data_IF_558259580985
#
_entry.id   IF_558259580985
#
_cell.length_a   1.000
_cell.length_b   1.000
_cell.length_c   1.000
_cell.angle_alpha   90.00
_cell.angle_beta   90.00
_cell.angle_gamma   90.00
#
_symmetry.space_group_name_H-M   'P 1'
#
loop_
_entity.id
_entity.type
_entity.pdbx_description
1 polymer ?
#
# COMPACT_ATOMS: atom_id res chain seq x y z
N UNK A 1 19.62 -24.20 -7.36
CA UNK A 1 19.69 -23.25 -6.17
C UNK A 1 20.05 -21.78 -6.55
N UNK A 2 19.09 -21.12 -7.26
CA UNK A 2 19.07 -19.97 -7.29
C UNK A 2 16.94 -19.61 -8.13
N UNK A 3 15.87 -20.00 -7.20
CA UNK A 3 14.49 -19.61 -7.26
C UNK A 3 14.20 -18.62 -6.44
N UNK A 4 14.63 -17.52 -6.20
CA UNK A 4 13.73 -16.26 -5.64
C UNK A 4 13.43 -15.61 -6.59
N UNK A 5 12.14 -16.05 -6.88
CA UNK A 5 11.35 -15.43 -7.90
C UNK A 5 10.42 -14.36 -7.17
N UNK A 6 10.38 -13.31 -7.75
CA UNK A 6 9.51 -12.34 -6.65
C UNK A 6 8.45 -11.98 -7.94
N UNK A 7 7.34 -12.39 -7.93
CA UNK A 7 6.37 -11.86 -6.66
C UNK A 7 5.91 -12.61 -6.03
N UNK A 8 6.51 -12.09 -4.58
CA UNK A 8 6.37 -13.68 -3.57
C UNK A 8 5.35 -14.54 -3.49
N UNK A 9 6.16 -15.96 -3.51
CA UNK A 9 5.38 -17.33 -4.25
C UNK A 9 4.25 -17.99 -3.09
N UNK A 10 3.44 -16.67 -2.54
CA UNK A 10 2.90 -17.02 -1.51
C UNK A 10 1.23 -16.88 -2.13
N UNK A 11 1.00 -18.02 -1.61
CA UNK A 11 -0.57 -17.95 -2.26
C UNK A 11 -1.38 -17.15 -1.18
N UNK A 12 -2.05 -16.08 -2.22
CA UNK A 12 -3.18 -15.13 -1.44
C UNK A 12 -4.44 -16.01 -0.67
N UNK A 13 -5.10 -15.87 0.38
CA UNK A 13 -6.31 -16.65 0.59
C UNK A 13 -7.08 -15.25 1.09
N UNK A 14 -8.19 -14.97 -0.26
CA UNK A 14 -9.37 -14.53 0.23
C UNK A 14 -10.17 -15.53 0.42
N UNK A 15 -11.15 -15.50 1.18
CA UNK A 15 -12.55 -16.36 1.24
C UNK A 15 -13.49 -15.30 0.79
N UNK A 16 -13.85 -14.58 0.01
CA UNK A 16 -14.68 -13.71 -0.65
C UNK A 16 -15.21 -14.30 -2.22
N UNK A 17 -16.16 -14.76 -2.34
CA UNK A 17 -16.68 -14.85 -3.74
C UNK A 17 -16.49 -13.70 -4.53
N UNK A 18 -16.17 -13.90 -5.79
CA UNK A 18 -16.44 -13.05 -6.68
C UNK A 18 -17.88 -11.80 -6.54
N UNK A 19 -18.67 -12.45 -6.19
CA UNK A 19 -20.39 -11.78 -5.98
C UNK A 19 -19.93 -10.84 -5.01
N UNK A 20 -19.21 -11.47 -3.80
CA UNK A 20 -19.15 -10.72 -2.67
C UNK A 20 -18.10 -9.69 -2.56
N UNK A 21 -17.48 -10.05 -3.20
CA UNK A 21 -16.43 -8.47 -3.96
C UNK A 21 -17.17 -7.46 -4.34
N UNK A 22 -17.66 -7.98 -5.72
CA UNK A 22 -18.39 -7.23 -6.16
C UNK A 22 -19.69 -6.83 -5.52
N UNK A 23 -20.16 -7.00 -4.58
CA UNK A 23 -21.26 -6.78 -3.84
C UNK A 23 -20.57 -5.14 -2.51
N UNK A 24 -19.56 -5.62 -2.61
CA UNK A 24 -18.86 -4.37 -1.20
C UNK A 24 -17.99 -3.51 -2.08
N UNK A 25 -17.50 -3.74 -3.46
CA UNK A 25 -17.33 -2.91 -4.19
C UNK A 25 -18.23 -2.11 -4.98
N UNK A 26 -19.10 -2.61 -4.84
CA UNK A 26 -20.21 -1.21 -5.10
C UNK A 26 -20.66 -0.69 -4.47
N UNK A 27 -20.87 -0.73 -2.96
CA UNK A 27 -21.01 -0.54 -1.53
C UNK A 27 -19.72 0.47 -1.42
N UNK A 28 -18.52 0.44 -1.18
CA UNK A 28 -17.53 1.65 -1.24
C UNK A 28 -17.74 2.60 -2.52
N UNK A 29 -18.16 2.00 -3.87
CA UNK A 29 -17.86 2.98 -5.27
C UNK A 29 -18.30 4.54 -4.30
N UNK A 30 -17.63 5.20 -5.03
CA UNK A 30 -17.99 6.77 -4.75
C UNK A 30 -17.77 7.43 -3.48
N UNK A 31 -19.29 7.93 -3.07
CA UNK A 31 -19.55 8.55 -1.59
C UNK A 31 -19.24 7.09 -0.81
N UNK A 32 -19.40 6.16 -1.00
CA UNK A 32 -19.45 5.16 0.05
C UNK A 32 -18.30 4.75 0.54
N UNK A 33 -17.32 5.22 0.34
CA UNK A 33 -15.85 4.87 0.34
C UNK A 33 -15.63 5.95 1.05
N UNK A 34 -15.85 7.12 1.08
CA UNK A 34 -15.69 8.52 2.35
C UNK A 34 -16.68 7.97 3.52
N UNK A 35 -17.90 7.21 3.60
CA UNK A 35 -18.58 7.17 4.60
C UNK A 35 -18.17 5.98 5.13
N UNK A 36 -17.77 4.96 4.65
CA UNK A 36 -16.98 3.84 5.37
C UNK A 36 -15.40 4.09 6.04
N UNK A 37 -14.81 5.17 5.62
CA UNK A 37 -13.72 5.56 5.95
C UNK A 37 -13.64 6.80 7.40
N UNK A 38 -15.15 7.60 6.93
CA UNK A 38 -15.29 8.17 8.02
C UNK A 38 -15.92 7.28 9.12
N UNK A 39 -16.63 6.32 9.37
CA UNK A 39 -16.59 5.81 10.47
C UNK A 39 -15.51 5.13 10.83
N UNK A 40 -14.83 4.71 10.39
CA UNK A 40 -13.52 4.14 11.03
C UNK A 40 -12.80 5.00 11.53
N UNK A 41 -12.16 6.14 10.48
CA UNK A 41 -11.52 7.45 11.66
C UNK A 41 -12.71 7.99 12.80
N UNK A 42 -13.90 8.27 12.85
CA UNK A 42 -14.74 8.26 13.73
C UNK A 42 -15.13 7.57 15.17
N UNK A 43 -14.74 5.92 14.98
CA UNK A 43 -14.70 4.83 15.94
C UNK A 43 -14.53 5.58 17.92
N UNK A 44 -13.47 6.58 17.99
CA UNK A 44 -13.35 7.32 18.82
C UNK A 44 -14.26 8.44 19.41
N UNK A 45 -15.37 8.59 18.77
CA UNK A 45 -16.29 9.67 19.07
C UNK A 45 -16.04 10.91 18.48
N UNK A 46 -14.53 11.33 18.31
CA UNK A 46 -14.43 12.84 17.20
C UNK A 46 -14.73 13.01 15.75
N UNK A 47 -15.13 13.58 15.31
CA UNK A 47 -15.19 13.87 14.13
C UNK A 47 -14.13 13.78 13.13
N UNK A 48 -13.46 13.36 12.30
CA UNK A 48 -12.09 13.81 11.77
C UNK A 48 -12.23 15.21 10.82
N UNK A 49 -11.01 16.03 11.36
CA UNK A 49 -11.02 17.25 10.17
C UNK A 49 -10.04 17.02 9.20
N UNK A 50 -10.85 17.64 8.28
CA UNK A 50 -10.21 17.42 7.31
C UNK A 50 -8.95 18.14 6.30
N UNK A 51 -8.30 17.89 5.70
CA UNK A 51 -8.17 19.29 4.61
C UNK A 51 -8.50 19.30 3.37
N UNK A 52 -8.89 20.36 2.86
CA UNK A 52 -9.76 20.22 1.58
C UNK A 52 -9.12 20.49 0.35
N UNK A 53 -9.80 20.12 -0.91
CA UNK A 53 -9.35 19.59 -1.79
C UNK A 53 -8.62 20.45 -2.66
N UNK A 54 -8.85 22.17 -2.00
CA UNK A 54 -8.40 23.16 -2.62
C UNK A 54 -6.56 23.60 -2.06
N UNK A 55 -6.18 22.49 -0.78
CA UNK A 55 -4.97 23.54 -0.17
C UNK A 55 -4.31 22.77 -1.01
N UNK A 56 -3.02 23.32 -1.26
CA UNK A 56 -1.92 22.87 -1.96
C UNK A 56 -0.62 21.70 -1.52
N UNK A 57 -1.52 21.59 0.16
CA UNK A 57 -1.21 20.19 0.66
C UNK A 57 -1.69 18.77 -0.07
N UNK A 58 -3.18 19.15 -0.41
CA UNK A 58 -3.82 17.85 -0.91
C UNK A 58 -3.43 18.03 -2.30
N UNK A 59 -3.07 18.48 -2.99
CA UNK A 59 -2.65 18.92 -4.40
C UNK A 59 -1.31 18.13 -4.22
N UNK A 60 -0.31 18.51 -3.35
CA UNK A 60 0.94 17.76 -3.66
C UNK A 60 0.61 16.18 -3.21
N UNK A 61 -0.19 16.22 -2.80
CA UNK A 61 -0.34 14.25 -2.33
C UNK A 61 -1.22 13.80 -3.66
N UNK A 62 -2.09 14.52 -4.31
CA UNK A 62 -2.83 13.81 -5.03
C UNK A 62 -2.14 13.70 -6.56
N UNK A 63 -1.23 14.59 -6.94
CA UNK A 63 -0.39 14.80 -7.57
C UNK A 63 0.61 13.60 -7.73
N UNK A 64 1.38 13.60 -6.49
CA UNK A 64 1.93 12.41 -6.59
C UNK A 64 1.28 11.08 -6.54
N UNK A 65 0.70 11.12 -5.86
CA UNK A 65 -0.43 9.23 -5.60
C UNK A 65 -0.70 9.41 -7.26
N UNK A 66 -1.11 10.62 -8.03
CA UNK A 66 -1.96 10.22 -9.92
C UNK A 66 -0.46 9.73 -10.69
N UNK A 67 0.84 10.11 -10.27
CA UNK A 67 2.23 9.75 -11.20
C UNK A 67 1.84 8.35 -10.46
N UNK A 68 2.18 8.06 -9.41
CA UNK A 68 2.23 6.42 -9.18
C UNK A 68 1.00 5.84 -9.63
N UNK A 69 -0.17 6.16 -9.62
CA UNK A 69 -0.98 5.09 -10.35
C UNK A 69 -0.91 5.36 -12.25
N UNK A 70 -0.46 6.31 -12.80
CA UNK A 70 0.08 6.52 -13.93
C UNK A 70 0.84 5.00 -14.27
N UNK A 71 1.44 4.46 -13.47
CA UNK A 71 2.38 2.92 -14.25
C UNK A 71 2.37 2.36 -13.92
N UNK A 72 1.20 2.10 -12.76
CA UNK A 72 -0.07 0.79 -12.64
C UNK A 72 0.23 0.13 -13.81
N UNK A 73 -0.36 0.48 -15.24
CA UNK A 73 -0.29 -0.53 -16.45
C UNK A 73 0.83 -1.01 -17.01
N UNK A 74 2.17 -0.70 -16.53
CA UNK A 74 3.26 -1.58 -16.65
C UNK A 74 3.68 -2.35 -15.79
N UNK A 75 2.98 -2.39 -14.77
CA UNK A 75 3.60 -3.69 -13.58
C UNK A 75 3.00 -4.33 -14.44
N UNK A 76 1.97 -4.47 -14.98
CA UNK A 76 0.89 -5.52 -15.31
C UNK A 76 1.91 -6.56 -16.78
N UNK A 77 2.11 -5.83 -17.34
CA UNK A 77 2.81 -6.00 -18.81
C UNK A 77 4.81 -5.27 -19.16
N UNK A 78 5.08 -5.63 -17.89
CA UNK A 78 6.57 -4.50 -17.82
C UNK A 78 7.30 -5.48 -18.86
N UNK A 79 7.24 -6.63 -19.47
CA UNK A 79 8.02 -7.55 -20.91
C UNK A 79 7.96 -6.22 -22.12
N UNK A 80 6.97 -5.94 -22.21
CA UNK A 80 6.11 -5.10 -23.41
C UNK A 80 6.57 -3.88 -23.31
N UNK A 81 5.97 -3.08 -22.09
CA UNK A 81 5.78 -1.98 -21.55
C UNK A 81 6.96 -0.86 -21.68
N UNK A 82 8.06 -1.96 -20.89
CA UNK A 82 9.86 -1.34 -20.55
C UNK A 82 10.93 -2.02 -20.70
N UNK A 83 10.81 -2.51 -22.36
CA UNK A 83 11.81 -3.75 -22.84
C UNK A 83 13.61 -2.86 -22.26
N UNK A 84 13.31 -1.82 -22.48
CA UNK A 84 15.03 -1.32 -22.24
C UNK A 84 15.01 -1.03 -20.47
N UNK A 85 14.67 -1.80 -19.86
CA UNK A 85 15.52 -1.72 -18.11
C UNK A 85 16.62 -1.98 -18.53
N UNK A 86 17.47 -2.38 -19.23
CA UNK A 86 18.70 -3.22 -19.55
C UNK A 86 19.43 -1.87 -19.49
N UNK A 87 19.24 -0.98 -20.55
CA UNK A 87 20.03 0.53 -21.45
C UNK A 87 19.84 1.38 -20.16
N UNK A 88 18.40 1.59 -19.48
CA UNK A 88 17.77 2.34 -18.83
C UNK A 88 18.17 2.16 -17.47
N UNK A 89 18.04 3.09 -16.39
CA UNK A 89 18.61 3.36 -14.84
C UNK A 89 19.65 3.25 -14.43
N UNK A 90 21.31 4.43 -15.25
CA UNK A 90 21.46 4.69 -14.46
C UNK A 90 21.71 5.36 -13.50
N UNK A 91 21.06 6.41 -13.17
CA UNK A 91 20.48 7.39 -12.47
C UNK A 91 19.64 6.69 -11.54
N UNK A 92 18.65 5.95 -11.93
CA UNK A 92 17.21 5.75 -11.21
C UNK A 92 17.07 3.55 -11.81
N UNK A 93 17.60 3.13 -10.69
CA UNK A 93 17.38 1.77 -10.61
C UNK A 93 16.34 1.36 -11.14
N UNK A 94 16.29 0.43 -12.49
CA UNK A 94 14.56 0.13 -12.84
C UNK A 94 14.80 -1.49 -12.45
N UNK A 95 13.65 -2.12 -12.41
CA UNK A 95 13.59 -3.45 -11.88
C UNK A 95 13.78 -4.04 -13.57
N UNK A 96 14.16 -5.30 -13.54
CA UNK A 96 14.07 -6.64 -14.36
C UNK A 96 12.73 -6.99 -14.48
N UNK A 97 12.14 -6.92 -15.79
CA UNK A 97 10.62 -7.38 -16.16
C UNK A 97 10.34 -8.57 -15.11
N UNK A 98 9.04 -8.57 -14.74
CA UNK A 98 8.94 -9.89 -13.80
C UNK A 98 8.87 -11.07 -14.26
N UNK A 99 8.36 -12.00 -14.09
CA UNK A 99 8.12 -13.64 -14.28
C UNK A 99 6.72 -13.77 -14.42
N UNK A 100 5.75 -12.98 -13.03
CA UNK A 100 4.54 -13.05 -12.81
C UNK A 100 4.44 -12.03 -12.99
N UNK A 101 3.97 -10.98 -13.83
CA UNK A 101 3.48 -9.35 -13.78
C UNK A 101 1.80 -9.87 -13.00
N UNK A 102 1.89 -8.38 -12.33
CA UNK A 102 0.67 -8.20 -11.81
C UNK A 102 -0.45 -7.98 -12.30
N UNK A 103 -1.14 -9.32 -12.18
CA UNK A 103 -2.86 -9.42 -12.61
C UNK A 103 -4.15 -8.74 -12.05
N UNK A 104 -4.75 -8.09 -12.49
CA UNK A 104 -6.08 -7.54 -11.28
C UNK A 104 -7.11 -9.36 -11.77
N UNK A 105 -7.29 -9.75 -10.44
CA UNK A 105 -8.20 -10.67 -9.99
C UNK A 105 -9.60 -10.68 -10.82
N UNK A 106 -9.35 -11.86 -11.47
CA UNK A 106 -10.95 -12.35 -12.80
C UNK A 106 -11.80 -12.12 -11.79
N UNK A 107 -12.88 -11.34 -12.26
CA UNK A 107 -14.06 -10.72 -12.00
C UNK A 107 -15.30 -11.43 -13.20
N UNK A 108 -16.66 -12.01 -12.44
CA UNK A 108 -17.59 -12.20 -13.82
C UNK A 108 -17.90 -11.47 -14.77
N UNK A 109 -18.07 -10.38 -14.32
CA UNK A 109 -18.15 -9.24 -15.34
C UNK A 109 -16.69 -9.23 -16.39
N UNK A 110 -15.74 -9.89 -16.08
CA UNK A 110 -14.56 -10.47 -17.03
C UNK A 110 -15.23 -11.38 -17.86
N UNK A 111 -16.10 -12.58 -17.15
CA UNK A 111 -16.62 -13.55 -17.85
C UNK A 111 -17.76 -12.89 -19.43
N UNK A 112 -18.38 -12.27 -18.73
CA UNK A 112 -19.27 -11.45 -19.82
C UNK A 112 -18.88 -11.24 -21.44
N UNK A 113 -17.41 -10.14 -20.63
CA UNK A 113 -16.69 -9.24 -21.29
C UNK A 113 -15.87 -10.18 -22.60
N UNK A 114 -15.60 -11.95 -21.90
CA UNK A 114 -14.68 -12.64 -22.59
C UNK A 114 -15.54 -13.46 -23.68
N UNK A 115 -17.17 -13.63 -23.23
CA UNK A 115 -18.02 -14.30 -23.71
C UNK A 115 -18.21 -13.82 -25.44
N UNK A 116 -18.63 -12.00 -25.12
CA UNK A 116 -18.63 -10.96 -26.40
C UNK A 116 -17.73 -11.34 -26.91
N UNK A 117 -16.34 -10.86 -26.23
CA UNK A 117 -15.23 -10.78 -27.57
C UNK A 117 -15.09 -11.93 -28.39
N UNK A 118 -15.37 -13.53 -27.58
CA UNK A 118 -15.05 -14.49 -28.29
C UNK A 118 -16.13 -13.95 -29.19
N UNK A 119 -17.85 -13.80 -29.23
CA UNK A 119 -18.78 -13.37 -30.17
C UNK A 119 -18.79 -12.81 -31.35
N UNK A 120 -17.87 -11.38 -31.28
CA UNK A 120 -17.70 -10.81 -31.89
C UNK A 120 -16.07 -10.05 -32.22
N UNK A 121 -14.85 -11.16 -32.74
CA UNK A 121 -13.73 -11.25 -32.75
C UNK A 121 -13.37 -9.91 -33.86
N UNK A 122 -13.84 -9.22 -34.69
CA UNK A 122 -14.21 -7.53 -35.40
C UNK A 122 -13.34 -6.31 -34.14
N UNK A 123 -14.28 -6.73 -33.42
CA UNK A 123 -14.16 -5.36 -32.35
C UNK A 123 -12.92 -5.72 -31.47
N UNK A 124 -11.50 -5.54 -32.29
CA UNK A 124 -10.26 -5.62 -31.68
C UNK A 124 -10.29 -3.83 -31.43
N UNK A 125 -11.18 -3.75 -30.22
CA UNK A 125 -10.37 -2.32 -29.79
C UNK A 125 -9.77 -2.63 -28.69
N UNK A 126 -8.37 -1.67 -28.94
CA UNK A 126 -7.20 -1.79 -27.71
C UNK A 126 -7.65 -1.07 -26.73
N UNK A 127 -8.86 -1.44 -26.15
CA UNK A 127 -9.62 -1.12 -25.02
C UNK A 127 -8.37 -1.66 -23.72
N UNK A 128 -7.70 -0.86 -23.27
CA UNK A 128 -6.90 -1.19 -22.14
C UNK A 128 -7.66 -1.85 -21.33
N UNK A 129 -7.56 -2.87 -20.54
CA UNK A 129 -8.90 -3.75 -19.63
C UNK A 129 -8.44 -2.57 -18.12
N UNK A 130 -9.64 -2.63 -18.17
CA UNK A 130 -9.98 -1.36 -16.93
C UNK A 130 -8.82 -2.17 -15.92
N UNK A 131 -7.76 -1.17 -15.29
CA UNK A 131 -7.08 -1.31 -14.46
C UNK A 131 -7.76 -1.18 -12.85
N UNK A 132 -8.14 -2.16 -12.58
CA UNK A 132 -8.85 -1.86 -10.94
C UNK A 132 -8.15 -1.19 -10.31
N UNK A 133 -8.97 -0.01 -9.29
CA UNK A 133 -8.26 0.59 -8.35
C UNK A 133 -8.19 2.14 -8.92
N UNK A 134 -7.07 2.21 -9.80
CA UNK A 134 -7.36 3.96 -9.80
C UNK A 134 -8.55 4.23 -10.68
N UNK A 135 -8.37 6.09 -10.66
CA UNK A 135 -8.27 6.61 -9.64
C UNK A 135 -8.63 6.30 -8.49
N UNK A 136 -7.95 6.57 -7.49
CA UNK A 136 -8.15 5.85 -6.14
C UNK A 136 -8.22 6.94 -5.30
N UNK A 137 -9.44 6.66 -4.35
CA UNK A 137 -9.92 8.00 -3.51
C UNK A 137 -9.14 8.04 -1.96
N UNK A 138 -8.82 9.83 -2.43
CA UNK A 138 -8.16 10.17 -1.23
C UNK A 138 -8.65 11.13 -0.42
N UNK A 139 -8.21 10.90 0.97
CA UNK A 139 -8.63 11.84 1.86
C UNK A 139 -7.43 11.93 2.59
N UNK A 140 -7.35 13.73 3.13
CA UNK A 140 -6.10 13.86 4.24
C UNK A 140 -6.89 14.46 5.37
N UNK A 141 -6.06 13.97 6.45
CA UNK A 141 -6.91 14.17 8.04
C UNK A 141 -5.64 15.09 8.64
N UNK A 142 -6.36 16.32 8.98
CA UNK A 142 -5.46 17.04 9.68
C UNK A 142 -5.09 16.43 11.59
N UNK A 143 -4.39 15.95 11.54
CA UNK A 143 -4.16 14.96 12.70
C UNK A 143 -2.14 15.18 12.91
N UNK A 144 -1.70 16.53 13.00
CA UNK A 144 -0.27 16.79 13.41
C UNK A 144 0.20 16.24 14.50
N UNK A 145 -0.36 15.17 15.05
CA UNK A 145 0.16 14.28 15.79
C UNK A 145 0.36 13.08 15.56
N UNK A 146 -0.32 12.85 14.42
CA UNK A 146 -0.15 11.58 13.73
C UNK A 146 0.55 11.25 12.03
N UNK A 147 1.99 10.53 12.31
CA UNK A 147 3.02 10.73 11.38
C UNK A 147 2.26 8.93 10.78
N UNK A 148 1.41 9.12 9.38
CA UNK A 148 1.12 7.72 9.19
C UNK A 148 0.16 8.00 7.44
N UNK A 149 -0.05 6.96 7.07
CA UNK A 149 -0.88 6.46 6.44
C UNK A 149 -1.44 5.42 6.58
N UNK A 150 -2.67 5.36 5.55
CA UNK A 150 -3.65 3.58 5.85
C UNK A 150 -4.34 3.58 4.25
N UNK A 151 -4.24 2.52 3.61
CA UNK A 151 -5.07 2.27 2.49
C UNK A 151 -6.42 0.92 2.86
N UNK A 152 -7.70 1.94 2.22
CA UNK A 152 -8.64 1.18 2.05
C UNK A 152 -9.83 0.54 1.03
N UNK A 153 -10.74 -0.41 1.03
CA UNK A 153 -10.97 -0.69 -0.13
C UNK A 153 -10.62 -1.36 -1.04
N UNK A 154 -11.52 -2.03 -1.73
CA UNK A 154 -10.94 -2.54 -3.12
C UNK A 154 -11.78 -2.61 -4.65
N UNK A 155 -11.44 -2.82 -5.59
CA UNK A 155 -12.21 -2.60 -6.68
C UNK A 155 -12.33 -1.01 -7.46
N UNK A 156 -12.92 -1.10 -8.75
CA UNK A 156 -12.70 0.31 -9.83
C UNK A 156 -13.75 2.11 -8.59
N UNK A 157 -13.85 2.36 -10.06
CA UNK A 157 -14.89 4.00 -9.37
C UNK A 157 -14.58 4.62 -8.08
N UNK A 158 -13.71 4.62 -7.46
CA UNK A 158 -12.51 4.76 -6.17
C UNK A 158 -13.60 4.07 -4.78
N UNK A 159 -14.22 2.77 -4.94
CA UNK A 159 -14.39 1.84 -3.73
C UNK A 159 -12.78 1.34 -3.28
N UNK A 160 -11.46 2.45 -3.46
CA UNK A 160 -10.30 1.63 -2.84
C UNK A 160 -9.74 3.39 -3.02
N UNK A 161 -8.88 3.21 -1.99
CA UNK A 161 -8.65 4.51 -1.42
C UNK A 161 -7.13 4.72 -0.29
N UNK A 162 -6.49 5.88 -0.01
CA UNK A 162 -5.77 5.94 0.82
C UNK A 162 -5.99 7.24 1.60
N UNK A 163 -5.25 6.97 3.12
CA UNK A 163 -5.93 8.11 4.07
C UNK A 163 -4.42 8.51 4.48
N UNK A 164 -4.26 10.06 4.68
CA UNK A 164 -2.82 10.21 4.86
C UNK A 164 -3.05 10.98 5.77
N UNK A 165 -2.28 11.38 7.20
CA UNK A 165 -2.27 12.13 8.19
C UNK A 165 -1.18 13.25 7.63
N UNK A 166 -1.75 14.73 8.04
CA UNK A 166 -1.08 15.66 7.81
C UNK A 166 0.31 15.48 8.94
N UNK A 167 0.26 15.11 10.13
CA UNK A 167 1.62 15.01 10.86
C UNK A 167 3.14 14.46 9.61
N UNK A 168 2.24 13.48 8.98
CA UNK A 168 3.60 12.69 8.00
C UNK A 168 4.25 13.91 6.94
N UNK A 169 2.85 14.92 6.58
CA UNK A 169 3.53 16.05 5.64
C UNK A 169 4.10 17.18 6.20
N UNK A 170 3.96 17.25 7.78
CA UNK A 170 4.36 18.14 8.59
C UNK A 170 5.80 17.62 9.02
N UNK A 171 6.42 16.34 9.61
CA UNK A 171 8.04 15.15 9.36
C UNK A 171 8.70 15.52 8.18
N UNK A 172 7.71 15.51 6.81
CA UNK A 172 8.69 15.98 5.75
C UNK A 172 9.13 17.42 5.58
N UNK A 173 8.37 18.20 5.81
CA UNK A 173 8.67 19.44 5.99
C UNK A 173 9.20 20.02 6.78
N UNK A 174 9.24 19.68 8.00
CA UNK A 174 10.67 19.59 9.18
C UNK A 174 12.28 19.04 8.63
N UNK A 175 11.64 17.78 8.14
CA UNK A 175 13.18 17.58 7.43
C UNK A 175 13.78 17.74 6.08
N UNK A 176 13.23 18.67 5.51
CA UNK A 176 13.40 19.21 4.30
C UNK A 176 12.63 20.73 4.24
N UNK A 177 13.09 21.75 4.70
CA UNK A 177 12.73 22.73 5.22
C UNK A 177 12.52 23.40 3.22
N UNK A 178 11.02 24.21 3.24
CA UNK A 178 11.01 25.16 2.07
C UNK A 178 12.98 25.83 2.08
N UNK A 179 13.59 25.97 1.31
CA UNK A 179 14.51 27.38 0.74
C UNK A 179 13.64 28.27 1.00
N UNK A 180 13.93 29.45 1.58
CA UNK A 180 13.30 30.36 1.63
C UNK A 180 14.36 31.22 0.39
N UNK A 181 13.95 31.27 -0.30
CA UNK A 181 13.97 32.52 -1.99
C UNK A 181 14.34 33.08 -1.25
N UNK A 182 15.64 33.66 -1.10
CA UNK A 182 16.50 34.74 -0.18
C UNK A 182 15.10 36.01 -0.76
N UNK A 183 15.10 36.53 0.38
CA UNK A 183 14.65 38.15 -0.29
C UNK A 183 15.22 38.81 -1.33
N UNK A 184 14.11 39.24 -2.18
CA UNK A 184 14.90 39.48 -3.87
C UNK A 184 15.81 40.79 -3.26
N UNK A 185 17.29 40.37 -3.83
CA UNK A 185 18.05 41.06 -3.64
C UNK A 185 16.99 42.58 -4.06
N UNK A 186 17.25 43.88 -3.91
CA UNK A 186 16.78 44.85 -4.44
C UNK A 186 17.52 45.18 -5.71
N UNK A 187 16.58 44.71 -6.41
CA UNK A 187 16.87 45.22 -8.09
C UNK A 187 16.60 46.55 -8.15
N UNK A 188 17.97 47.10 -8.95
CA UNK A 188 17.40 48.42 -8.73
C UNK A 188 16.41 49.25 -9.27
N UNK A 189 15.77 49.43 -8.48
CA UNK A 189 14.07 50.12 -8.87
C UNK A 189 14.45 50.90 -9.97
N UNK A 190 13.63 50.39 -11.83
CA UNK A 190 13.48 51.30 -12.77
C UNK A 190 11.99 51.38 -12.67
N UNK A 191 11.91 52.75 -11.97
CA UNK A 191 11.00 52.94 -11.80
C UNK A 191 9.51 53.72 -12.95
N UNK A 192 9.13 52.15 -13.09
CA UNK A 192 8.32 53.08 -14.14
C UNK A 192 6.97 53.29 -13.69
N UNK A 193 6.74 54.45 -14.19
CA UNK A 193 5.61 55.52 -13.79
C UNK A 193 4.18 54.84 -14.47
N UNK A 194 3.88 54.26 -14.83
CA UNK A 194 2.76 53.95 -15.75
C UNK A 194 1.86 53.24 -14.71
N UNK A 195 1.83 52.67 -13.63
CA UNK A 195 0.76 52.02 -12.91
C UNK A 195 0.38 53.24 -12.31
N UNK A 196 0.87 54.47 -11.72
CA UNK A 196 0.27 55.59 -11.32
C UNK A 196 -0.32 56.67 -11.77
N UNK A 197 -0.78 56.04 -13.50
CA UNK A 197 -1.35 57.44 -13.99
C UNK A 197 -2.86 56.52 -14.44
N UNK A 198 -2.91 55.48 -14.38
CA UNK A 198 -4.41 54.50 -14.72
C UNK A 198 -4.27 53.35 -13.51
N UNK A 199 -3.68 52.99 -12.38
CA UNK A 199 -4.35 52.05 -11.19
C UNK A 199 -5.19 52.30 -10.54
N UNK A 200 -6.97 52.63 -10.81
CA UNK A 200 -7.34 52.52 -9.68
C UNK A 200 -8.49 51.54 -9.63
N UNK A 201 -8.51 50.81 -10.05
CA UNK A 201 -9.42 49.36 -10.06
C UNK A 201 -8.22 47.87 -10.05
N UNK A 202 -7.18 48.00 -10.16
CA UNK A 202 -6.92 46.48 -10.36
C UNK A 202 -6.04 47.02 -8.66
N UNK A 203 -6.25 46.58 -7.69
CA UNK A 203 -5.45 45.95 -6.83
C UNK A 203 -5.11 44.85 -6.42
N UNK A 204 -4.55 44.25 -7.75
CA UNK A 204 -4.05 43.06 -7.54
C UNK A 204 -3.52 42.38 -6.45
N UNK A 205 -3.21 42.10 -5.14
CA UNK A 205 -2.60 41.60 -4.06
C UNK A 205 -1.47 40.30 -4.81
N UNK A 206 -0.48 40.64 -4.69
CA UNK A 206 0.84 40.10 -4.95
C UNK A 206 0.11 38.42 -3.94
N UNK A 207 -0.22 37.73 -5.00
CA UNK A 207 -0.79 35.89 -4.37
C UNK A 207 0.73 35.56 -3.88
N UNK A 208 0.63 35.30 -2.39
CA UNK A 208 1.50 34.93 -1.89
C UNK A 208 2.07 33.44 -2.33
N UNK A 209 3.44 33.99 -2.69
CA UNK A 209 4.05 32.17 -3.44
C UNK A 209 4.03 31.21 -2.21
N UNK A 210 3.22 30.39 -3.42
CA UNK A 210 2.90 29.22 -3.13
C UNK A 210 4.29 28.58 -2.80
N UNK A 211 4.41 27.50 -1.45
CA UNK A 211 5.31 26.42 -1.47
C UNK A 211 5.57 25.28 -2.34
N UNK A 212 6.19 25.82 -3.09
CA UNK A 212 6.55 24.13 -4.09
C UNK A 212 7.49 22.91 -3.47
N UNK A 213 6.84 21.88 -3.17
CA UNK A 213 7.54 21.09 -2.78
C UNK A 213 8.69 20.79 -3.31
N UNK A 214 10.14 20.33 -2.93
CA UNK A 214 11.05 19.94 -3.21
C UNK A 214 11.24 18.34 -3.28
N UNK A 215 12.35 18.11 -4.34
CA UNK A 215 12.12 16.63 -5.49
C UNK A 215 12.41 15.69 -3.93
N UNK A 216 13.21 15.82 -3.18
CA UNK A 216 13.54 15.23 -1.89
C UNK A 216 12.16 14.84 -0.75
N UNK A 217 11.35 16.54 -0.61
CA UNK A 217 9.97 15.99 0.17
C UNK A 217 9.14 15.16 -0.92
N UNK A 218 8.62 15.40 -2.23
CA UNK A 218 8.18 14.23 -3.06
C UNK A 218 8.23 12.82 -2.76
N UNK A 219 9.66 13.25 -3.25
CA UNK A 219 10.45 11.66 -2.73
C UNK A 219 10.22 10.66 -1.80
N UNK A 220 10.09 11.23 -0.74
CA UNK A 220 9.32 10.85 0.42
C UNK A 220 8.25 10.25 1.09
N UNK A 221 7.22 11.27 0.73
CA UNK A 221 6.04 11.27 0.20
C UNK A 221 5.39 10.15 -0.79
N UNK A 222 6.35 10.00 -1.62
CA UNK A 222 6.03 9.01 -3.04
C UNK A 222 6.45 7.73 -2.59
N UNK A 223 7.40 7.32 -1.72
CA UNK A 223 7.93 5.78 -0.68
C UNK A 223 6.41 5.45 -0.11
N UNK A 224 5.76 6.83 0.73
CA UNK A 224 4.55 6.14 1.83
C UNK A 224 3.49 5.64 1.03
N UNK A 225 3.45 6.48 -0.58
CA UNK A 225 2.17 6.90 -0.88
C UNK A 225 1.98 5.24 -2.01
N UNK A 226 3.59 5.08 -2.21
CA UNK A 226 3.82 3.94 -3.55
C UNK A 226 3.38 2.47 -2.60
N UNK A 227 3.58 2.48 -1.28
CA UNK A 227 3.44 1.20 -0.02
C UNK A 227 2.26 1.21 0.06
N UNK A 228 1.32 2.20 0.26
CA UNK A 228 -0.20 2.23 0.37
C UNK A 228 -0.72 1.93 -1.04
N UNK A 229 -0.54 2.11 -2.39
CA UNK A 229 -0.88 1.61 -3.23
C UNK A 229 -0.48 0.29 -3.65
N UNK A 230 0.41 -0.15 -3.12
CA UNK A 230 1.11 -1.91 -2.88
C UNK A 230 0.28 -2.73 -2.51
N UNK A 231 -0.86 -2.25 -1.32
CA UNK A 231 -1.60 -2.76 -0.29
C UNK A 231 -2.40 -2.74 -1.07
N UNK A 232 -3.26 -1.69 -1.87
CA UNK A 232 -4.06 -1.58 -2.75
C UNK A 232 -4.36 -2.64 -3.91
N UNK A 233 -3.21 -2.84 -4.66
CA UNK A 233 -3.14 -3.93 -5.47
C UNK A 233 -2.64 -5.24 -5.50
N UNK A 234 -2.49 -5.56 -4.60
CA UNK A 234 -2.02 -6.61 -4.02
C UNK A 234 -3.44 -7.20 -2.96
N UNK A 235 -4.64 -6.39 -2.74
CA UNK A 235 -5.69 -6.84 -2.23
C UNK A 235 -5.13 -7.33 -1.04
N UNK A 236 -3.96 -6.73 0.04
CA UNK A 236 -3.75 -7.01 1.67
C UNK A 236 -5.25 -6.74 2.34
N UNK A 237 -5.62 -5.70 2.08
CA UNK A 237 -6.95 -5.72 3.11
C UNK A 237 -8.18 -6.49 3.26
N UNK A 238 -8.49 -6.98 2.12
CA UNK A 238 -9.39 -8.23 1.77
C UNK A 238 -8.88 -9.57 2.18
N UNK A 239 -7.48 -9.81 1.96
CA UNK A 239 -7.18 -10.90 2.40
C UNK A 239 -6.83 -10.78 4.02
N UNK A 240 -6.67 -9.68 4.98
CA UNK A 240 -6.72 -9.42 6.26
C UNK A 240 -7.88 -9.81 6.66
N UNK A 241 -8.79 -9.25 6.69
CA UNK A 241 -10.33 -9.37 6.57
C UNK A 241 -10.69 -10.57 6.20
N UNK A 242 -10.40 -11.40 5.23
CA UNK A 242 -10.83 -12.82 5.21
C UNK A 242 -10.41 -13.46 6.54
N UNK A 243 -9.18 -13.38 6.63
CA UNK A 243 -8.56 -14.13 7.68
C UNK A 243 -8.92 -14.09 8.58
N UNK A 244 -9.30 -12.46 9.14
CA UNK A 244 -9.63 -12.12 10.31
C UNK A 244 -10.82 -12.44 10.79
N UNK A 245 -12.04 -12.61 9.88
CA UNK A 245 -13.22 -12.40 9.88
C UNK A 245 -14.03 -14.06 9.66
N UNK A 246 -13.34 -14.58 8.84
CA UNK A 246 -14.01 -15.86 8.18
C UNK A 246 -13.59 -16.45 8.65
N UNK A 247 -11.53 -17.04 8.37
CA UNK A 247 -10.61 -18.21 8.46
C UNK A 247 -10.77 -18.40 10.27
N UNK A 248 -10.66 -17.10 10.70
CA UNK A 248 -10.13 -16.83 11.96
C UNK A 248 -11.18 -17.97 12.91
N UNK A 249 -12.55 -17.44 12.69
CA UNK A 249 -13.13 -17.59 13.53
C UNK A 249 -13.97 -19.21 13.34
N UNK A 250 -13.87 -19.25 11.77
CA UNK A 250 -13.65 -20.80 11.68
C UNK A 250 -13.12 -21.74 12.01
N UNK A 251 -11.70 -21.87 11.88
CA UNK A 251 -10.96 -22.42 12.45
C UNK A 251 -10.76 -23.22 14.07
N UNK A 252 -11.14 -21.39 14.86
CA UNK A 252 -11.48 -21.31 15.83
C UNK A 252 -12.20 -22.17 16.57
N UNK A 253 -13.85 -22.64 15.45
CA UNK A 253 -14.99 -23.24 15.68
C UNK A 253 -14.71 -24.51 15.73
N UNK A 254 -13.83 -25.30 14.87
CA UNK A 254 -13.23 -26.28 14.36
C UNK A 254 -12.34 -27.11 15.52
N UNK A 255 -11.31 -26.18 15.90
CA UNK A 255 -10.41 -26.57 16.97
C UNK A 255 -11.26 -26.60 18.38
N UNK A 256 -12.22 -25.95 18.55
CA UNK A 256 -13.25 -25.90 19.82
C UNK A 256 -14.20 -26.48 19.85
N UNK A 257 -14.53 -27.36 18.69
CA UNK A 257 -15.69 -28.79 18.63
C UNK A 257 -14.81 -29.68 18.24
N UNK A 258 -13.67 -29.92 17.80
CA UNK A 258 -12.61 -31.03 18.17
C UNK A 258 -11.66 -31.28 19.57
N UNK A 259 -11.77 -30.34 20.21
CA UNK A 259 -11.45 -29.88 22.02
C UNK A 259 -12.63 -30.54 22.80
N UNK A 260 -13.77 -29.62 22.43
CA UNK A 260 -15.44 -30.28 23.05
C UNK A 260 -15.35 -31.92 22.68
N UNK A 261 -15.33 -32.00 21.41
CA UNK A 261 -15.36 -33.64 21.47
C UNK A 261 -14.74 -34.73 22.42
N UNK A 262 -13.02 -34.36 21.96
CA UNK A 262 -11.93 -35.03 22.78
C UNK A 262 -12.57 -34.60 24.54
N UNK A 263 -12.70 -33.83 25.10
CA UNK A 263 -12.86 -33.67 26.39
C UNK A 263 -14.02 -33.91 27.00
N UNK A 264 -15.40 -34.13 26.48
CA UNK A 264 -16.88 -34.32 26.34
C UNK A 264 -16.65 -35.67 27.24
N UNK A 265 -16.26 -36.75 27.04
CA UNK A 265 -16.02 -37.93 27.78
C UNK A 265 -15.75 -37.54 29.12
N UNK A 266 -14.38 -36.94 29.47
CA UNK A 266 -13.73 -36.63 30.73
C UNK A 266 -14.69 -35.35 31.30
N UNK A 267 -15.67 -34.57 31.05
CA UNK A 267 -16.06 -33.41 31.41
C UNK A 267 -17.44 -33.53 31.62
N UNK A 268 -18.19 -34.80 31.23
CA UNK A 268 -19.43 -34.87 31.75
C UNK A 268 -19.48 -36.13 32.99
N UNK A 269 -18.42 -36.30 33.80
CA UNK A 269 -18.59 -36.13 35.38
C UNK A 269 -18.76 -35.49 36.33
N UNK A 270 -17.89 -34.18 35.69
CA UNK A 270 -18.72 -33.00 36.04
C UNK A 270 -19.71 -31.99 36.32
N UNK A 271 -20.40 -32.37 35.26
CA UNK A 271 -21.88 -31.57 35.55
C UNK A 271 -21.81 -30.44 34.55
N UNK A 272 -23.36 -29.99 34.33
CA UNK A 272 -23.37 -28.75 33.29
C UNK A 272 -22.70 -27.76 33.68
N UNK A 273 -22.57 -27.41 34.75
CA UNK A 273 -21.69 -26.08 35.15
C UNK A 273 -20.49 -25.86 34.78
N UNK A 274 -19.29 -27.07 34.71
CA UNK A 274 -17.93 -26.80 33.72
C UNK A 274 -18.14 -26.49 32.42
N UNK A 275 -19.20 -26.93 32.09
CA UNK A 275 -19.66 -26.65 29.92
C UNK A 275 -20.06 -25.30 29.64
N UNK A 276 -20.68 -24.46 30.87
CA UNK A 276 -21.05 -23.69 30.52
C UNK A 276 -20.36 -21.97 30.76
N UNK A 277 -19.22 -22.25 31.98
CA UNK A 277 -18.82 -21.71 32.32
C UNK A 277 -17.67 -21.49 31.14
N UNK A 278 -17.08 -22.72 30.40
CA UNK A 278 -15.86 -22.39 29.47
C UNK A 278 -16.61 -21.85 28.16
N UNK A 279 -17.72 -21.86 27.67
CA UNK A 279 -18.83 -21.34 26.70
C UNK A 279 -18.54 -19.94 27.01
N UNK A 280 -19.15 -19.37 28.57
CA UNK A 280 -18.90 -18.05 28.64
C UNK A 280 -17.77 -17.26 28.34
N UNK A 281 -16.57 -18.00 28.86
CA UNK A 281 -14.67 -17.33 28.58
C UNK A 281 -14.40 -17.57 27.06
N UNK A 282 -15.06 -18.50 26.61
CA UNK A 282 -14.85 -18.66 25.22
C UNK A 282 -15.17 -17.84 24.20
N UNK A 283 -16.32 -17.09 24.19
CA UNK A 283 -17.10 -16.07 23.69
C UNK A 283 -16.75 -14.69 23.90
N UNK A 284 -16.02 -14.46 24.48
CA UNK A 284 -16.10 -13.24 25.19
C UNK A 284 -14.50 -13.13 24.69
N UNK A 285 -13.59 -14.16 24.77
CA UNK A 285 -12.49 -14.23 23.98
C UNK A 285 -12.40 -13.95 22.75
N UNK A 286 -12.98 -14.98 21.75
CA UNK A 286 -13.56 -14.91 20.33
C UNK A 286 -13.77 -13.37 20.00
N UNK A 287 -14.60 -12.27 20.57
CA UNK A 287 -14.72 -11.39 20.15
C UNK A 287 -13.76 -10.34 20.18
N UNK A 288 -12.84 -10.70 21.42
CA UNK A 288 -11.55 -9.60 21.41
C UNK A 288 -10.78 -10.08 20.28
N UNK A 289 -10.61 -11.53 19.83
CA UNK A 289 -9.26 -11.60 18.88
C UNK A 289 -9.89 -10.60 17.46
N UNK A 290 -10.96 -11.33 17.16
CA UNK A 290 -11.93 -10.91 16.01
C UNK A 290 -11.57 -9.31 16.07
N UNK A 291 -11.69 -8.45 17.23
CA UNK A 291 -11.23 -7.29 16.77
C UNK A 291 -10.15 -6.40 16.56
N UNK A 292 -8.89 -7.45 17.31
CA UNK A 292 -7.96 -6.83 17.08
C UNK A 292 -6.94 -7.43 15.55
N UNK A 293 -7.18 -8.78 15.03
CA UNK A 293 -7.11 -9.35 14.05
C UNK A 293 -7.41 -8.41 12.60
N UNK A 294 -8.40 -7.65 12.54
CA UNK A 294 -8.94 -6.98 11.49
C UNK A 294 -8.16 -5.44 10.99
N UNK A 295 -7.16 -5.45 11.96
CA UNK A 295 -6.76 -4.36 11.68
C UNK A 295 -5.10 -4.17 11.90
N UNK A 296 -4.27 -5.30 11.35
CA UNK A 296 -2.81 -5.26 11.32
C UNK A 296 -3.04 -5.99 9.81
N UNK A 297 -1.85 -6.06 9.30
CA UNK A 297 -1.57 -6.61 7.94
C UNK A 297 -0.11 -7.68 8.50
N UNK A 298 -0.42 -8.68 8.07
CA UNK A 298 1.18 -9.77 8.20
C UNK A 298 1.99 -9.41 7.53
N UNK A 299 3.82 -9.78 8.58
CA UNK A 299 5.14 -9.16 8.07
C UNK A 299 5.10 -9.90 6.74
N UNK A 300 4.99 -10.91 6.04
CA UNK A 300 4.64 -11.47 4.72
C UNK A 300 4.10 -10.13 3.64
N UNK A 301 2.63 -9.56 3.98
CA UNK A 301 1.98 -8.59 3.44
C UNK A 301 3.36 -7.60 3.27
N UNK A 302 3.32 -6.88 4.53
CA UNK A 302 4.69 -5.79 4.41
C UNK A 302 5.72 -5.78 3.23
N UNK A 303 6.17 -6.92 3.60
CA UNK A 303 7.36 -7.11 2.75
C UNK A 303 7.15 -7.32 1.44
N UNK A 304 5.99 -7.91 1.18
CA UNK A 304 5.33 -7.78 -0.59
C UNK A 304 5.05 -6.66 -1.08
N UNK A 305 4.12 -5.64 -0.22
CA UNK A 305 4.21 -4.26 -0.31
C UNK A 305 5.20 -3.57 -0.46
N UNK A 306 6.45 -3.57 -0.07
CA UNK A 306 7.88 -2.85 0.25
C UNK A 306 8.16 -3.01 -1.31
N UNK A 307 8.28 -4.81 -2.00
CA UNK A 307 8.78 -5.08 -2.94
C UNK A 307 8.21 -4.48 -4.05
N UNK A 308 6.82 -4.66 -4.05
CA UNK A 308 6.32 -3.89 -5.28
C UNK A 308 6.15 -2.36 -5.12
N UNK A 309 6.25 -1.45 -3.70
CA UNK A 309 5.75 -0.38 -4.14
C UNK A 309 7.74 0.14 -4.46
N UNK A 310 8.63 -0.54 -4.69
CA UNK A 310 9.85 -0.23 -5.01
C UNK A 310 9.82 0.04 -6.49
N UNK A 311 8.95 -1.50 -7.01
CA UNK A 311 8.49 -0.94 -8.32
C UNK A 311 7.93 -0.29 -9.30
N UNK A 312 6.75 -0.03 -8.55
CA UNK A 312 5.82 1.70 -8.31
C UNK A 312 7.04 2.82 -8.59
N UNK A 313 7.94 3.15 -7.32
CA UNK A 313 8.73 3.82 -7.80
C UNK A 313 9.50 4.12 -8.39
N UNK A 314 10.52 3.01 -9.06
CA UNK A 314 11.45 3.13 -9.79
C UNK A 314 10.48 3.56 -11.35
N UNK A 315 9.25 3.15 -11.87
CA UNK A 315 8.57 3.44 -12.91
C UNK A 315 8.04 4.38 -12.90
N UNK A 316 7.34 5.48 -11.92
CA UNK A 316 7.07 6.51 -11.77
C UNK A 316 8.32 7.50 -11.93
N UNK A 317 9.72 6.99 -11.76
CA UNK A 317 10.67 8.10 -11.98
C UNK A 317 11.14 8.37 -10.74
N UNK A 318 10.96 7.74 -9.56
CA UNK A 318 11.39 8.00 -8.57
C UNK A 318 12.37 6.78 -7.93
N UNK A 319 13.62 7.24 -7.42
CA UNK A 319 14.96 6.44 -6.98
C UNK A 319 14.12 5.61 -5.64
N UNK A 320 14.14 4.21 -5.83
CA UNK A 320 13.97 3.06 -4.75
C UNK A 320 15.11 2.87 -3.94
N UNK A 321 15.85 3.13 -4.38
CA UNK A 321 16.89 3.28 -3.11
C UNK A 321 16.67 4.64 -2.05
N UNK A 322 15.71 4.96 -1.82
CA UNK A 322 14.94 6.36 -1.31
C UNK A 322 14.74 5.58 -0.46
N UNK A 323 13.65 4.48 -0.25
CA UNK A 323 12.93 3.33 0.15
C UNK A 323 13.47 3.16 1.15
N UNK A 324 14.67 2.33 0.92
CA UNK A 324 15.32 1.73 2.64
C UNK A 324 15.82 2.49 3.18
N UNK A 325 16.35 4.02 2.95
CA UNK A 325 16.68 4.79 4.39
C UNK A 325 15.76 5.35 4.48
N UNK A 326 14.47 5.58 4.01
CA UNK A 326 13.23 6.25 4.54
C UNK A 326 12.39 5.27 5.69
N UNK A 327 12.78 3.37 5.67
CA UNK A 327 12.13 2.55 6.71
C UNK A 327 13.20 2.23 7.14
N UNK A 328 14.49 2.72 7.13
CA UNK A 328 15.57 2.30 8.02
C UNK A 328 15.37 3.64 9.60
N UNK A 329 15.00 5.14 8.64
CA UNK A 329 15.02 6.13 9.64
C UNK A 329 13.65 5.70 10.68
N UNK A 330 12.42 5.27 10.26
CA UNK A 330 10.95 4.75 10.56
C UNK A 330 11.51 3.97 11.73
N UNK A 331 12.32 2.60 11.29
CA UNK A 331 12.47 1.63 12.16
C UNK A 331 13.06 2.15 13.92
N UNK A 332 14.11 3.25 13.41
CA UNK A 332 14.67 3.85 15.02
C UNK A 332 14.22 4.67 15.70
N UNK A 333 12.79 5.19 14.34
CA UNK A 333 11.63 6.36 15.11
C UNK A 333 10.44 5.81 16.17
N UNK A 334 9.95 4.56 15.76
CA UNK A 334 9.08 3.64 16.22
C UNK A 334 9.04 2.17 15.88
N UNK A 335 9.21 1.45 17.09
CA UNK A 335 9.18 0.22 17.19
C UNK A 335 7.43 -0.56 17.26
N UNK A 336 6.31 0.50 17.22
CA UNK A 336 4.93 0.03 17.26
C UNK A 336 3.78 0.53 16.83
N UNK A 337 4.41 1.45 15.31
CA UNK A 337 3.49 1.97 14.80
C UNK A 337 3.04 1.45 13.58
N UNK A 338 3.46 0.18 13.32
CA UNK A 338 2.83 -0.43 11.77
C UNK A 338 1.25 -1.23 11.92
N UNK A 339 0.65 -0.92 13.02
CA UNK A 339 -0.99 -0.89 12.95
C UNK A 339 -1.37 0.26 13.46
N UNK A 340 -1.57 0.93 12.19
CA UNK A 340 -2.41 2.71 12.17
C UNK A 340 -4.11 2.62 13.16
N UNK A 341 -4.02 1.72 14.06
CA UNK A 341 -5.23 1.92 14.74
C UNK A 341 -5.12 0.89 16.08
N UNK A 342 -4.16 0.93 16.86
CA UNK A 342 -3.74 0.66 18.01
C UNK A 342 -3.54 2.10 19.16
N UNK A 343 -4.83 2.35 19.77
CA UNK A 343 -5.22 3.59 20.46
C UNK A 343 -3.51 3.47 21.78
N UNK A 344 -3.26 4.56 21.47
CA UNK A 344 -1.61 4.32 22.33
C UNK A 344 -2.02 4.59 24.39
N UNK A 345 -3.18 4.34 24.17
CA UNK A 345 -3.71 4.25 25.86
C UNK A 345 -4.59 2.93 25.98
N UNK A 346 -4.17 1.89 26.61
CA UNK A 346 -4.79 0.82 27.14
C UNK A 346 -3.63 -0.32 27.05
N UNK A 347 -2.81 -0.25 26.71
CA UNK A 347 -1.54 -1.70 26.82
C UNK A 347 -1.24 -1.62 28.13
N UNK A 348 -1.70 -1.08 29.13
CA UNK A 348 -0.97 -0.88 30.54
C UNK A 348 -2.10 -1.49 30.99
N UNK A 349 -1.74 -3.11 31.82
CA UNK A 349 -2.56 -3.98 32.78
C UNK A 349 -4.48 -4.07 32.06
N UNK A 350 -3.91 -5.42 31.76
CA UNK A 350 -5.19 -6.41 32.24
C UNK A 350 -4.52 -7.71 31.95
N UNK A 351 -5.11 -8.65 32.91
CA UNK A 351 -4.50 -9.91 33.30
C UNK A 351 -4.45 -10.76 32.40
N UNK A 352 -5.44 -11.01 31.04
CA UNK A 352 -4.92 -11.92 30.07
C UNK A 352 -3.43 -12.10 29.52
N UNK A 353 -2.88 -11.38 29.30
CA UNK A 353 -1.73 -11.53 29.04
C UNK A 353 -0.79 -12.53 29.22
N UNK A 354 -1.26 -13.17 30.66
CA UNK A 354 -0.17 -13.84 31.28
C UNK A 354 -0.62 -15.63 30.76
N UNK A 355 -1.82 -15.89 30.18
CA UNK A 355 -2.34 -17.07 29.75
C UNK A 355 -2.17 -17.73 28.37
N UNK A 356 -1.60 -16.62 27.36
CA UNK A 356 -1.22 -17.15 26.15
C UNK A 356 0.26 -17.12 26.31
N UNK A 357 0.82 -18.42 26.17
CA UNK A 357 2.72 -18.61 25.80
C UNK A 357 2.95 -17.65 24.84
N UNK A 358 3.74 -16.84 24.67
CA UNK A 358 4.74 -16.32 23.67
C UNK A 358 4.91 -17.16 22.86
N UNK A 359 4.45 -17.83 22.01
CA UNK A 359 4.68 -19.04 21.36
C UNK A 359 4.42 -18.79 20.17
N UNK A 360 4.22 -17.53 19.22
CA UNK A 360 3.95 -17.37 18.26
C UNK A 360 4.62 -16.05 17.80
N UNK A 361 5.65 -16.15 18.69
CA UNK A 361 7.06 -15.34 18.35
C UNK A 361 8.37 -15.90 17.66
N UNK A 362 7.92 -16.61 16.84
CA UNK A 362 9.02 -17.02 15.76
C UNK A 362 10.40 -15.74 14.99
N UNK A 363 11.28 -15.60 15.72
CA UNK A 363 12.35 -15.17 15.16
C UNK A 363 12.88 -13.48 15.71
N UNK A 364 13.54 -13.41 16.85
CA UNK A 364 14.45 -12.68 16.63
C UNK A 364 14.68 -11.14 16.06
N UNK A 365 14.28 -10.69 15.23
CA UNK A 365 14.59 -9.07 14.80
C UNK A 365 13.02 -9.02 14.62
N UNK A 366 13.25 -7.50 14.66
CA UNK A 366 12.16 -6.09 14.68
C UNK A 366 11.69 -6.64 13.18
N UNK A 367 10.45 -6.28 12.91
CA UNK A 367 9.97 -6.36 11.69
C UNK A 367 10.30 -5.47 10.40
N UNK A 368 10.58 -4.22 10.93
CA UNK A 368 11.49 -3.44 10.14
C UNK A 368 12.75 -3.35 9.39
N UNK A 369 13.62 -4.14 10.80
CA UNK A 369 14.93 -5.09 10.16
C UNK A 369 15.08 -5.77 9.27
N UNK A 370 13.78 -6.64 9.37
CA UNK A 370 13.82 -7.69 8.09
C UNK A 370 13.47 -7.18 6.92
N UNK A 371 12.46 -6.05 6.80
CA UNK A 371 11.73 -5.49 5.51
C UNK A 371 12.76 -4.72 5.41
N UNK A 372 13.54 -3.93 5.81
CA UNK A 372 14.81 -3.23 5.11
C UNK A 372 15.76 -3.78 4.73
N UNK A 373 15.71 -5.64 4.76
CA UNK A 373 16.81 -5.87 4.73
C UNK A 373 16.45 -7.09 3.05
N UNK A 374 15.66 -7.53 3.02
CA UNK A 374 14.52 -8.23 1.70
C UNK A 374 14.55 -6.58 0.84
N UNK A 375 14.05 -5.34 1.25
CA UNK A 375 13.99 -4.34 0.38
C UNK A 375 15.33 -4.09 -0.68
N UNK A 376 16.93 -3.94 0.04
CA UNK A 376 18.03 -3.87 -0.20
C UNK A 376 18.10 -5.10 -1.28
N UNK A 377 18.02 -6.59 -0.58
CA UNK A 377 17.99 -7.78 -1.58
C UNK A 377 17.46 -7.84 -2.86
N UNK A 378 16.41 -6.95 -3.19
CA UNK A 378 15.51 -7.20 -4.17
C UNK A 378 16.28 -5.94 -4.90
N UNK A 379 16.50 -4.64 -4.71
CA UNK A 379 17.56 -3.80 -5.35
C UNK A 379 18.96 -4.22 -6.08
N UNK A 380 19.53 -5.29 -4.80
CA UNK A 380 20.82 -5.85 -5.29
C UNK A 380 20.58 -7.21 -6.83
N UNK A 381 19.34 -7.49 -6.14
CA UNK A 381 18.91 -8.44 -7.62
C UNK A 381 18.65 -8.16 -9.20
N UNK A 382 18.30 -6.35 -8.79
CA UNK A 382 18.00 -6.02 -10.14
C UNK A 382 19.36 -5.62 -10.67
N UNK A 383 20.12 -4.86 -9.94
CA UNK A 383 20.96 -5.13 -10.41
C UNK A 383 22.16 -5.94 -10.71
N UNK A 384 22.38 -7.31 -9.98
CA UNK A 384 22.82 -8.49 -10.70
C UNK A 384 22.02 -9.39 -12.76
N UNK A 385 20.37 -8.68 -11.91
CA UNK A 385 20.01 -8.98 -13.33
C UNK A 385 20.35 -8.23 -14.57
N UNK A 386 21.13 -6.99 -14.55
CA UNK A 386 21.02 -6.22 -15.23
C UNK A 386 22.13 -6.85 -15.63
N UNK A 387 22.98 -6.99 -15.09
CA UNK A 387 25.01 -6.70 -14.99
C UNK A 387 24.75 -8.26 -16.12
N UNK A 388 23.63 -9.65 -15.43
CA UNK A 388 23.76 -10.70 -16.62
C UNK A 388 23.50 -10.17 -17.99
N UNK A 389 22.45 -9.89 -17.90
CA UNK A 389 21.59 -9.25 -18.84
C UNK A 389 22.39 -8.45 -20.32
N UNK A 390 23.43 -7.79 -19.19
CA UNK A 390 24.25 -7.35 -20.37
C UNK A 390 25.73 -7.85 -20.92
N UNK A 391 26.07 -8.77 -20.16
CA UNK A 391 26.68 -9.83 -20.16
C UNK A 391 26.61 -10.69 -21.57
N UNK A 392 25.35 -10.81 -21.68
CA UNK A 392 24.71 -11.64 -22.22
C UNK A 392 24.50 -11.00 -23.64
N UNK A 393 24.03 -10.35 -23.70
CA UNK A 393 24.27 -9.27 -24.60
C UNK A 393 25.47 -8.79 -25.47
N UNK A 394 26.42 -8.56 -24.77
CA UNK A 394 27.75 -8.62 -24.86
C UNK A 394 28.63 -9.98 -25.35
N UNK A 395 28.05 -10.98 -25.50
CA UNK A 395 28.76 -12.41 -25.51
C UNK A 395 28.99 -12.32 -26.83
N UNK A 396 29.83 -12.76 -27.57
CA UNK A 396 29.94 -12.96 -29.11
C UNK A 396 28.87 -14.01 -29.47
N UNK A 397 28.15 -14.48 -30.77
CA UNK A 397 26.92 -15.15 -30.92
C UNK A 397 27.98 -16.25 -31.33
N UNK A 398 28.24 -17.20 -30.08
CA UNK A 398 28.77 -18.47 -30.41
C UNK A 398 28.69 -18.88 -31.69
N UNK A 399 29.05 -19.29 -32.66
CA UNK A 399 29.15 -19.60 -33.99
C UNK A 399 29.25 -21.12 -34.16
N UNK A 400 29.31 -22.11 -33.16
CA UNK A 400 28.69 -23.38 -32.64
C UNK A 400 27.17 -23.88 -32.17
N UNK A 401 26.49 -22.84 -32.04
CA UNK A 401 25.16 -23.11 -31.78
C UNK A 401 24.08 -22.97 -33.36
N UNK A 402 24.62 -23.10 -34.60
CA UNK A 402 23.95 -23.07 -35.58
C UNK A 402 24.05 -24.30 -36.26
N UNK A 403 24.84 -25.27 -35.88
CA UNK A 403 24.82 -26.40 -36.58
C UNK A 403 23.45 -27.47 -36.52
N UNK A 404 22.51 -27.92 -37.19
CA UNK A 404 21.73 -28.41 -37.25
C UNK A 404 22.14 -30.28 -36.47
N UNK A 405 21.77 -30.39 -35.92
CA UNK A 405 21.82 -32.17 -35.01
C UNK A 405 21.04 -32.84 -36.68
N UNK A 406 22.15 -33.57 -37.42
CA UNK A 406 22.26 -34.01 -38.18
C UNK A 406 21.86 -36.11 -37.87
#
# INVERSE_FOLDING_TARGET
MDDTDTYTHRWRLIVLSPWEEEDIANQLAGSGWYAAVGDILSAGGQTPKLIDSSDWRYKWVQQTLRRLEAVIPVLQDEKELRPDWIEGGTAIPLPPPSKYPLQPRFRESDYFEQTVHAANPREISHEEKPIQGPPYSLLIVDRPDASNAFSYGFGPDGAAGIVVFSGFLDDIIAKYPFKDHAAPEPCAEETSWWPAIFGGFFNVKPALSRPVPSEEQTSELAILLAHEVAHLLLSHHIETLSVGSIVGPSITTIVTDVIRTFMFPFTMFFGPFINDALSGVWKTSSAEVAKYSGMCTSHEQEIEADIVSARLLAHAGFDPRHAVRFWENRAESAPDSECAHAPKEEVEDRAIGKLLPHRWAGSTHPLNVERVKKLRQELDRWEEARRRAREARAAPDAWWRRWPLA
#
